data_IF_788550901163
#
_entry.id   IF_788550901163
#
_cell.length_a   1.000
_cell.length_b   1.000
_cell.length_c   1.000
_cell.angle_alpha   90.00
_cell.angle_beta   90.00
_cell.angle_gamma   90.00
#
_symmetry.space_group_name_H-M   'P 1'
#
loop_
_entity.id
_entity.type
_entity.pdbx_description
1 polymer ?
#
# COMPACT_ATOMS: atom_id res chain seq x y z
N UNK A 1 -11.78 -39.37 0.31
CA UNK A 1 -12.82 -38.28 0.47
C UNK A 1 -13.37 -37.32 -0.59
N UNK A 2 -14.20 -37.04 -0.70
CA UNK A 2 -14.69 -35.77 -1.47
C UNK A 2 -14.39 -34.31 -1.23
N UNK A 3 -13.63 -33.42 -2.05
CA UNK A 3 -13.61 -32.18 -1.71
C UNK A 3 -14.87 -31.61 -1.17
N UNK A 4 -15.33 -30.80 -0.23
CA UNK A 4 -16.17 -30.17 -0.11
C UNK A 4 -16.28 -28.55 -0.88
N UNK A 5 -17.28 -29.26 -1.66
CA UNK A 5 -17.95 -28.12 -2.39
C UNK A 5 -18.67 -26.84 -1.73
N UNK A 6 -19.17 -26.70 -1.13
CA UNK A 6 -19.23 -26.00 -0.25
C UNK A 6 -18.20 -24.89 0.18
N UNK A 7 -17.18 -25.04 0.43
CA UNK A 7 -16.40 -24.34 1.04
C UNK A 7 -15.73 -22.88 0.42
N UNK A 8 -16.18 -23.06 -1.07
CA UNK A 8 -16.41 -21.82 -2.25
C UNK A 8 -16.68 -20.73 -1.47
N UNK A 9 -15.92 -19.67 -1.62
CA UNK A 9 -16.16 -18.44 -0.83
C UNK A 9 -16.65 -18.34 0.81
N UNK A 10 -16.10 -19.44 1.32
CA UNK A 10 -16.62 -19.42 2.64
C UNK A 10 -15.41 -18.43 3.55
N UNK A 11 -15.64 -17.71 4.29
CA UNK A 11 -14.65 -16.89 5.10
C UNK A 11 -13.52 -18.08 5.78
N UNK A 12 -12.56 -18.02 6.23
CA UNK A 12 -11.06 -18.41 6.23
C UNK A 12 -11.14 -16.76 7.61
N UNK A 13 -10.66 -16.82 8.50
CA UNK A 13 -10.10 -16.30 9.69
C UNK A 13 -11.48 -15.29 9.88
N UNK A 14 -10.83 -13.86 11.01
CA UNK A 14 -9.28 -13.71 10.79
C UNK A 14 -8.44 -14.33 11.58
N UNK A 15 -7.09 -14.68 10.92
CA UNK A 15 -6.17 -15.54 11.74
C UNK A 15 -5.27 -14.58 12.40
N UNK A 16 -5.19 -14.45 13.58
CA UNK A 16 -3.58 -13.99 13.92
C UNK A 16 -2.23 -14.40 14.24
N UNK A 17 -1.28 -13.69 13.75
CA UNK A 17 0.31 -14.21 14.27
C UNK A 17 1.08 -13.16 14.79
N UNK A 18 1.67 -13.25 15.59
CA UNK A 18 2.93 -12.50 16.60
C UNK A 18 3.85 -12.85 15.71
N UNK A 19 4.81 -11.91 15.58
CA UNK A 19 6.34 -11.96 15.16
C UNK A 19 7.07 -11.08 15.52
N UNK A 20 8.20 -11.51 15.39
CA UNK A 20 9.30 -10.45 15.88
C UNK A 20 10.89 -10.37 15.11
N UNK A 21 11.38 -9.38 15.36
CA UNK A 21 12.78 -9.58 14.73
C UNK A 21 13.70 -10.68 14.25
N UNK A 22 13.45 -11.53 15.68
CA UNK A 22 14.25 -12.95 15.27
C UNK A 22 13.15 -13.81 15.00
N UNK A 23 12.01 -13.95 14.21
CA UNK A 23 11.56 -14.73 13.55
C UNK A 23 11.81 -14.31 11.94
N UNK A 24 11.79 -12.78 11.48
CA UNK A 24 12.29 -12.28 10.63
C UNK A 24 13.70 -12.98 10.21
N UNK A 25 15.00 -12.96 11.46
CA UNK A 25 16.11 -13.07 10.99
C UNK A 25 16.33 -14.74 10.55
N UNK A 26 15.49 -15.31 11.50
CA UNK A 26 15.10 -17.01 11.20
C UNK A 26 15.04 -17.23 10.05
N UNK A 27 13.86 -16.93 9.45
CA UNK A 27 13.23 -17.21 7.90
C UNK A 27 14.31 -16.69 7.23
N UNK A 28 15.00 -15.68 7.18
CA UNK A 28 16.07 -15.17 6.18
C UNK A 28 17.18 -16.30 6.37
N UNK A 29 17.41 -17.26 7.07
CA UNK A 29 18.93 -18.01 7.45
C UNK A 29 17.64 -18.81 6.70
N UNK A 30 16.65 -19.25 7.16
CA UNK A 30 16.06 -20.90 6.60
C UNK A 30 16.53 -20.72 5.29
N UNK A 31 16.00 -19.26 4.46
CA UNK A 31 16.14 -19.27 3.22
C UNK A 31 17.43 -19.15 2.52
N UNK A 32 18.49 -19.32 3.31
CA UNK A 32 19.91 -19.28 2.82
C UNK A 32 20.79 -18.14 3.14
N UNK A 33 20.09 -16.88 3.76
CA UNK A 33 20.81 -15.95 3.91
C UNK A 33 22.09 -15.94 4.98
N UNK A 34 23.24 -15.54 4.33
CA UNK A 34 24.46 -15.43 5.46
C UNK A 34 24.72 -14.10 6.21
N UNK A 35 26.12 -14.47 6.27
CA UNK A 35 26.69 -13.23 6.60
C UNK A 35 27.30 -12.38 6.22
N UNK A 36 26.90 -12.37 4.31
CA UNK A 36 27.08 -11.62 3.27
C UNK A 36 25.94 -10.42 3.26
N UNK A 37 24.92 -11.15 3.98
CA UNK A 37 23.52 -10.62 3.76
C UNK A 37 23.01 -9.96 5.35
N UNK A 38 24.05 -8.73 5.68
CA UNK A 38 23.11 -8.44 7.32
C UNK A 38 22.83 -7.38 7.26
N UNK A 39 21.44 -7.13 5.81
CA UNK A 39 20.77 -6.01 5.91
C UNK A 39 19.63 -7.47 6.21
N UNK A 40 19.13 -8.48 5.79
CA UNK A 40 18.41 -9.39 6.21
C UNK A 40 18.76 -10.85 7.88
N UNK A 41 19.85 -10.47 8.01
CA UNK A 41 20.22 -11.08 9.26
C UNK A 41 21.05 -11.08 10.12
N UNK A 42 20.87 -9.34 10.16
CA UNK A 42 21.07 -8.75 11.72
C UNK A 42 20.02 -7.32 12.26
N UNK A 43 19.97 -7.65 13.39
CA UNK A 43 18.61 -6.66 14.01
C UNK A 43 19.08 -4.85 13.52
N UNK A 44 20.43 -4.59 12.97
CA UNK A 44 20.53 -3.32 12.64
C UNK A 44 20.27 -2.88 11.31
N UNK A 45 18.95 -2.32 11.06
CA UNK A 45 18.70 -2.06 10.02
C UNK A 45 18.20 -3.38 9.19
N UNK A 46 17.82 -4.01 10.16
CA UNK A 46 17.05 -5.15 9.64
C UNK A 46 15.74 -5.14 8.57
N UNK A 47 16.23 -5.80 7.37
CA UNK A 47 15.36 -5.59 6.30
C UNK A 47 14.31 -7.14 6.26
N UNK A 48 12.96 -7.17 6.18
CA UNK A 48 12.44 -8.07 5.65
C UNK A 48 12.15 -9.36 4.34
N UNK A 49 12.95 -9.75 4.26
CA UNK A 49 12.81 -10.28 2.76
C UNK A 49 11.18 -10.76 2.35
N UNK A 50 10.80 -10.31 1.36
CA UNK A 50 8.97 -10.41 0.69
C UNK A 50 8.66 -12.02 0.56
N UNK A 51 8.86 -12.95 0.81
CA UNK A 51 8.62 -14.31 0.80
C UNK A 51 8.71 -14.39 2.32
N UNK A 52 8.73 -13.64 3.07
CA UNK A 52 8.32 -14.23 4.40
C UNK A 52 7.41 -13.54 4.57
N UNK A 53 6.19 -13.41 3.62
CA UNK A 53 4.68 -13.15 4.05
C UNK A 53 4.14 -14.69 3.98
N UNK A 54 4.84 -15.90 3.35
CA UNK A 54 4.69 -16.85 3.65
C UNK A 54 4.70 -17.86 4.96
N UNK A 55 5.27 -17.48 5.94
CA UNK A 55 5.50 -17.94 7.24
C UNK A 55 3.98 -17.34 8.07
N UNK A 56 3.54 -16.21 7.12
CA UNK A 56 2.55 -15.47 8.02
C UNK A 56 1.33 -16.56 7.71
N UNK A 57 1.19 -17.25 6.78
CA UNK A 57 0.18 -18.22 5.71
C UNK A 57 -0.07 -19.98 6.38
N UNK A 58 0.67 -20.25 7.16
CA UNK A 58 0.67 -21.78 7.68
C UNK A 58 -0.57 -22.18 7.98
N UNK A 59 -1.34 -21.35 9.10
CA UNK A 59 -2.60 -21.37 9.74
C UNK A 59 -3.60 -21.43 8.52
N UNK A 60 -3.46 -20.09 7.55
CA UNK A 60 -4.56 -20.08 6.55
C UNK A 60 -4.40 -21.21 5.77
N UNK A 61 -2.68 -21.52 5.65
CA UNK A 61 -2.84 -22.96 4.30
C UNK A 61 -3.66 -24.08 5.12
N UNK A 62 -3.24 -24.34 6.10
CA UNK A 62 -3.97 -25.67 7.04
C UNK A 62 -5.47 -25.59 7.36
N UNK A 63 -6.09 -24.25 7.60
CA UNK A 63 -7.54 -24.00 7.45
C UNK A 63 -8.45 -24.04 5.98
N UNK A 64 -7.53 -23.65 5.00
CA UNK A 64 -7.38 -24.23 3.37
C UNK A 64 -7.93 -25.28 3.60
N UNK A 65 -6.59 -26.32 4.02
CA UNK A 65 -6.83 -28.10 4.25
C UNK A 65 -7.47 -28.65 4.55
N UNK A 66 -7.98 -28.12 5.72
CA UNK A 66 -9.43 -28.57 6.58
C UNK A 66 -10.80 -28.36 5.75
N UNK A 67 -11.46 -26.56 5.34
CA UNK A 67 -12.27 -26.22 5.25
C UNK A 67 -12.43 -27.27 3.61
N UNK A 68 -11.29 -27.04 2.73
CA UNK A 68 -11.63 -28.06 1.01
C UNK A 68 -11.89 -29.62 1.44
N UNK A 69 -11.58 -30.07 2.70
CA UNK A 69 -11.28 -31.45 3.17
C UNK A 69 -10.39 -32.38 1.95
N UNK A 70 -9.29 -31.99 1.23
CA UNK A 70 -8.56 -32.36 0.76
C UNK A 70 -7.65 -33.24 1.16
N UNK A 71 -7.17 -34.72 0.56
CA UNK A 71 -6.15 -35.67 0.89
C UNK A 71 -5.11 -35.33 1.24
N UNK A 72 -4.58 -35.39 2.41
CA UNK A 72 -3.44 -34.91 3.02
C UNK A 72 -2.13 -35.71 2.26
N UNK A 73 -2.53 -37.02 2.34
CA UNK A 73 -1.82 -37.95 2.01
C UNK A 73 -1.25 -37.74 -0.10
N UNK A 74 -2.34 -37.11 -0.69
CA UNK A 74 -1.89 -36.76 -1.97
C UNK A 74 -1.81 -35.23 -1.68
N UNK A 75 -1.54 -34.38 -0.78
CA UNK A 75 -1.31 -32.81 -1.17
C UNK A 75 0.08 -32.47 -1.35
N UNK A 76 -0.10 -31.72 -2.65
CA UNK A 76 1.34 -30.83 -2.41
C UNK A 76 0.56 -29.66 -3.18
N UNK A 77 2.04 -28.82 -2.44
CA UNK A 77 2.04 -26.82 -2.87
C UNK A 77 2.07 -26.89 -4.75
N UNK A 78 1.04 -26.55 -5.55
CA UNK A 78 1.28 -26.56 -6.78
C UNK A 78 1.74 -24.81 -7.58
N UNK A 79 1.38 -23.93 -6.73
CA UNK A 79 1.67 -22.66 -7.55
C UNK A 79 1.16 -21.60 -5.96
N UNK A 80 2.82 -20.95 -6.02
CA UNK A 80 2.76 -19.60 -4.96
C UNK A 80 2.47 -18.35 -5.52
N UNK A 81 1.50 -16.90 -5.57
CA UNK A 81 1.61 -16.13 -5.53
C UNK A 81 1.43 -14.93 -4.65
N UNK A 82 2.54 -13.79 -4.87
CA UNK A 82 2.37 -12.87 -3.83
C UNK A 82 2.34 -11.76 -4.29
N UNK A 83 1.79 -10.81 -3.92
CA UNK A 83 0.73 -9.39 -4.29
C UNK A 83 1.27 -8.63 -3.03
N UNK A 84 2.15 -7.67 -2.97
CA UNK A 84 2.69 -6.69 -2.25
C UNK A 84 1.82 -5.47 -2.42
N UNK A 85 1.29 -4.81 -1.61
CA UNK A 85 0.87 -3.48 -0.95
C UNK A 85 1.39 -2.45 -0.41
N UNK A 86 2.21 -3.38 0.82
CA UNK A 86 3.17 -2.17 1.21
C UNK A 86 4.24 -3.29 2.36
N UNK A 87 5.24 -2.67 2.68
CA UNK A 87 6.30 -3.22 2.89
C UNK A 87 5.89 -3.95 4.49
N UNK A 88 6.67 -5.29 4.74
CA UNK A 88 7.00 -6.04 5.99
C UNK A 88 7.46 -5.32 6.66
N UNK A 89 7.11 -5.20 8.15
CA UNK A 89 7.42 -4.51 9.02
C UNK A 89 8.69 -5.59 9.91
N UNK A 90 9.56 -5.24 10.44
CA UNK A 90 10.21 -6.34 11.24
C UNK A 90 9.87 -7.21 12.35
N UNK A 91 8.22 -6.29 13.09
CA UNK A 91 7.77 -7.25 13.99
C UNK A 91 6.06 -6.83 14.22
N UNK A 92 5.58 -6.98 14.63
CA UNK A 92 4.11 -6.66 14.98
C UNK A 92 3.08 -7.80 14.65
N UNK A 93 1.85 -7.55 14.85
CA UNK A 93 0.80 -8.52 14.52
C UNK A 93 -0.14 -8.74 13.12
N UNK A 94 0.47 -9.75 12.91
CA UNK A 94 -0.38 -10.11 11.28
C UNK A 94 -1.80 -10.64 11.59
N UNK A 95 -3.04 -10.13 10.79
CA UNK A 95 -4.14 -10.97 10.34
C UNK A 95 -4.04 -11.08 9.18
N UNK A 96 -4.72 -12.44 8.71
CA UNK A 96 -5.19 -12.90 7.65
C UNK A 96 -6.72 -13.40 7.21
N UNK A 97 -6.88 -13.00 7.02
CA UNK A 97 -9.05 -13.42 6.39
C UNK A 97 -8.88 -13.90 4.51
N UNK A 98 -9.30 -14.73 4.11
CA UNK A 98 -9.47 -15.16 2.92
C UNK A 98 -10.42 -16.22 2.77
N UNK A 99 -10.34 -17.15 1.51
CA UNK A 99 -11.07 -18.20 1.28
C UNK A 99 -10.88 -18.92 0.22
N UNK A 100 -11.09 -19.84 -0.23
CA UNK A 100 -10.79 -20.74 -1.12
C UNK A 100 -12.48 -19.91 -2.45
N UNK A 101 -11.51 -19.80 -3.78
CA UNK A 101 -11.71 -19.41 -4.61
C UNK A 101 -12.41 -20.33 -5.78
N UNK A 102 -11.92 -21.48 -6.02
CA UNK A 102 -12.13 -22.13 -7.33
C UNK A 102 -11.49 -23.52 -6.82
N UNK A 103 -12.18 -24.27 -7.45
CA UNK A 103 -11.97 -25.87 -7.81
C UNK A 103 -11.42 -26.39 -8.97
N UNK A 104 -10.67 -26.61 -9.66
CA UNK A 104 -10.50 -27.05 -10.88
C UNK A 104 -10.58 -29.09 -11.04
N UNK A 105 -10.90 -29.63 -11.76
CA UNK A 105 -11.21 -30.93 -12.11
C UNK A 105 -9.77 -31.29 -12.72
N UNK A 106 -8.43 -32.11 -12.75
CA UNK A 106 -7.90 -32.68 -13.66
C UNK A 106 -8.08 -33.94 -13.92
N UNK A 107 -8.85 -34.58 -13.44
CA UNK A 107 -9.52 -36.28 -14.00
C UNK A 107 -8.54 -36.50 -13.13
N UNK A 108 -8.00 -37.74 -13.36
CA UNK A 108 -7.10 -38.58 -12.75
C UNK A 108 -5.98 -38.35 -12.99
N UNK A 109 -5.46 -36.92 -12.77
CA UNK A 109 -4.42 -36.41 -12.39
C UNK A 109 -4.70 -35.76 -10.83
N UNK A 110 -5.74 -35.24 -10.60
CA UNK A 110 -5.90 -34.52 -9.30
C UNK A 110 -6.92 -33.43 -9.58
N UNK A 111 -6.78 -32.64 -8.20
CA UNK A 111 -7.54 -31.40 -8.35
C UNK A 111 -6.76 -30.11 -7.85
N UNK A 112 -6.80 -28.93 -8.63
CA UNK A 112 -6.70 -27.91 -7.57
C UNK A 112 -7.42 -27.43 -6.86
N UNK A 113 -6.96 -26.78 -5.94
CA UNK A 113 -7.82 -25.92 -4.81
C UNK A 113 -6.75 -24.32 -4.54
N UNK A 114 -7.55 -23.74 -5.10
CA UNK A 114 -7.33 -21.98 -5.60
C UNK A 114 -8.11 -21.19 -3.83
N UNK A 115 -6.99 -20.66 -3.09
CA UNK A 115 -7.41 -19.83 -1.81
C UNK A 115 -6.80 -18.34 -2.46
N UNK A 116 -7.35 -17.43 -1.65
CA UNK A 116 -6.51 -16.08 -1.66
C UNK A 116 -6.83 -15.61 0.10
N UNK A 117 -5.75 -15.04 -0.07
CA UNK A 117 -5.55 -14.69 1.78
C UNK A 117 -5.34 -13.19 1.82
N UNK A 118 -5.56 -12.40 2.04
CA UNK A 118 -5.26 -11.30 2.68
C UNK A 118 -4.72 -10.91 3.78
N UNK A 119 -3.60 -9.91 3.86
CA UNK A 119 -3.08 -10.12 5.53
C UNK A 119 -2.81 -8.44 5.74
N UNK A 120 -3.22 -8.10 6.59
CA UNK A 120 -2.74 -6.75 7.33
C UNK A 120 -1.92 -6.61 8.59
N UNK A 121 -1.26 -6.22 9.17
CA UNK A 121 -0.48 -5.42 9.99
C UNK A 121 -1.88 -4.53 10.84
N UNK A 122 -1.38 -5.03 12.22
CA UNK A 122 -1.62 -4.29 13.63
C UNK A 122 -1.97 -2.85 13.31
N UNK A 123 -1.24 -2.21 12.69
CA UNK A 123 -1.87 -0.71 12.30
C UNK A 123 -2.34 0.28 11.51
N UNK A 124 -3.52 -1.38 10.98
CA UNK A 124 -3.96 -1.38 9.78
C UNK A 124 -3.88 -1.37 8.21
N UNK A 125 -2.46 -1.55 8.20
CA UNK A 125 -1.99 -1.67 6.35
C UNK A 125 -2.05 -2.94 5.80
N UNK A 126 -2.95 -3.09 4.85
CA UNK A 126 -2.98 -4.29 4.05
C UNK A 126 -1.22 -4.25 3.45
N UNK A 127 -0.65 -5.32 3.73
CA UNK A 127 0.72 -5.97 3.88
C UNK A 127 0.40 -6.88 2.61
N UNK A 128 0.22 -7.47 2.02
CA UNK A 128 -0.41 -8.46 0.84
C UNK A 128 -1.12 -9.47 0.71
N UNK A 129 -1.39 -9.39 -0.32
CA UNK A 129 -1.93 -11.14 -0.47
C UNK A 129 -1.57 -12.11 -1.35
N UNK A 130 -2.07 -13.67 -0.42
CA UNK A 130 -1.59 -14.17 -1.31
C UNK A 130 -2.18 -15.43 -1.94
N UNK A 131 -1.99 -15.88 -3.25
CA UNK A 131 -3.16 -16.59 -3.95
C UNK A 131 -2.22 -18.24 -4.19
N UNK A 132 -2.73 -19.20 -3.59
CA UNK A 132 -2.40 -20.38 -2.71
C UNK A 132 -2.95 -21.24 -4.24
N UNK A 133 -2.78 -22.25 -4.54
CA UNK A 133 -2.71 -23.15 -5.04
C UNK A 133 -2.08 -24.96 -4.95
N UNK A 134 -3.33 -25.32 -4.30
CA UNK A 134 -2.99 -26.60 -3.42
C UNK A 134 -3.11 -27.77 -4.78
N UNK A 135 -2.53 -28.75 -5.07
CA UNK A 135 -2.54 -29.93 -5.75
C UNK A 135 -2.94 -31.33 -4.93
N UNK A 136 -4.58 -31.33 -5.27
CA UNK A 136 -4.58 -32.75 -4.48
C UNK A 136 -4.74 -33.66 -5.46
N UNK A 137 -3.25 -34.60 -5.55
CA UNK A 137 -2.98 -35.77 -6.44
C UNK A 137 -4.54 -37.00 -6.39
N UNK A 138 -4.94 -37.41 -5.18
CA UNK A 138 -5.82 -37.83 -4.74
C UNK A 138 -7.42 -37.71 -5.06
N UNK A 139 -7.85 -36.39 -5.36
CA UNK A 139 -8.48 -35.66 -5.08
C UNK A 139 -9.49 -35.47 -6.56
N UNK A 140 -9.08 -35.95 -7.97
CA UNK A 140 -9.78 -35.62 -8.86
C UNK A 140 -10.69 -36.36 -9.37
N UNK A 141 -11.73 -36.11 -10.35
CA UNK A 141 -12.27 -37.08 -11.21
C UNK A 141 -14.07 -36.46 -10.36
N UNK A 142 -13.56 -35.52 -10.06
CA UNK A 142 -15.34 -34.71 -9.39
C UNK A 142 -15.94 -34.16 -10.59
N UNK A 143 -16.04 -34.72 -11.88
CA UNK A 143 -16.62 -33.75 -13.09
C UNK A 143 -16.49 -31.80 -12.65
N UNK A 144 -15.39 -31.05 -12.19
CA UNK A 144 -15.38 -29.84 -12.43
C UNK A 144 -15.03 -29.20 -13.69
N UNK A 145 -14.96 -27.96 -13.22
CA UNK A 145 -13.99 -26.93 -14.93
C UNK A 145 -12.37 -27.72 -15.04
N UNK A 146 -12.11 -27.87 -16.49
CA UNK A 146 -10.19 -27.34 -16.40
C UNK A 146 -10.14 -26.45 -15.64
N UNK A 147 -9.10 -26.31 -15.26
CA UNK A 147 -8.33 -24.69 -14.94
C UNK A 147 -7.47 -24.28 -16.11
N UNK A 148 -8.00 -23.06 -16.23
CA UNK A 148 -7.32 -22.26 -17.69
C UNK A 148 -5.92 -22.60 -17.78
N UNK A 149 -5.67 -22.44 -18.61
CA UNK A 149 -3.68 -22.21 -19.08
C UNK A 149 -3.45 -21.05 -18.61
N UNK A 150 -2.39 -20.64 -17.65
CA UNK A 150 -1.71 -19.93 -17.51
C UNK A 150 -0.18 -19.97 -17.96
N UNK A 151 0.32 -19.96 -19.28
CA UNK A 151 1.58 -20.00 -19.69
C UNK A 151 2.70 -18.76 -19.80
N UNK A 152 3.48 -18.90 -18.81
CA UNK A 152 4.59 -18.00 -19.16
C UNK A 152 5.34 -17.94 -19.84
N UNK A 153 5.12 -17.02 -21.25
CA UNK A 153 6.34 -16.93 -22.00
C UNK A 153 7.76 -16.62 -21.59
N UNK A 154 8.83 -17.42 -21.93
CA UNK A 154 9.92 -17.45 -21.90
C UNK A 154 10.77 -16.48 -22.84
N UNK A 155 11.51 -15.32 -23.18
CA UNK A 155 12.10 -15.45 -23.72
C UNK A 155 13.06 -15.97 -24.29
N UNK A 156 13.28 -16.37 -26.08
CA UNK A 156 14.27 -17.36 -26.26
C UNK A 156 15.57 -17.28 -26.61
N UNK A 157 15.92 -16.13 -25.86
CA UNK A 157 17.31 -16.09 -25.53
C UNK A 157 17.87 -16.10 -24.09
N UNK A 158 19.13 -16.08 -24.11
CA UNK A 158 20.16 -15.80 -22.62
C UNK A 158 19.52 -15.13 -21.48
N UNK A 159 19.30 -16.06 -20.43
CA UNK A 159 18.95 -14.96 -19.48
C UNK A 159 19.57 -13.88 -18.79
N UNK A 160 19.38 -12.67 -18.72
CA UNK A 160 19.71 -11.49 -18.50
C UNK A 160 20.22 -11.51 -17.16
N UNK A 161 20.29 -12.87 -15.94
CA UNK A 161 21.01 -12.98 -14.63
C UNK A 161 21.11 -14.37 -14.62
N UNK A 162 21.78 -14.78 -14.14
CA UNK A 162 22.11 -16.61 -13.69
C UNK A 162 22.38 -16.75 -12.18
N UNK A 163 21.87 -16.81 -11.42
CA UNK A 163 22.29 -16.73 -9.87
C UNK A 163 22.32 -18.34 -9.55
N UNK A 164 23.57 -19.07 -8.88
CA UNK A 164 23.55 -19.75 -8.08
C UNK A 164 23.50 -20.05 -6.50
N UNK A 165 23.02 -21.19 -5.95
CA UNK A 165 22.90 -21.20 -4.88
C UNK A 165 23.20 -22.70 -4.47
N UNK A 166 23.75 -23.07 -3.46
CA UNK A 166 23.58 -24.23 -2.53
C UNK A 166 22.92 -24.58 -1.47
N UNK A 167 21.93 -24.90 -1.37
CA UNK A 167 21.08 -24.99 -0.08
C UNK A 167 22.04 -25.96 0.74
N UNK A 168 22.01 -26.05 2.20
CA UNK A 168 22.64 -27.01 2.58
C UNK A 168 21.37 -28.24 3.12
N UNK A 169 22.60 -29.21 3.18
CA UNK A 169 21.45 -30.61 3.51
C UNK A 169 20.43 -30.59 4.53
N UNK A 170 20.85 -29.80 5.70
CA UNK A 170 20.34 -29.31 6.49
C UNK A 170 19.01 -28.27 6.46
N UNK A 171 19.28 -27.90 5.53
CA UNK A 171 18.27 -26.65 5.31
C UNK A 171 16.76 -26.86 5.29
N UNK A 172 15.80 -28.21 5.32
CA UNK A 172 14.82 -28.11 5.60
C UNK A 172 14.29 -28.47 7.45
N UNK A 173 15.63 -28.62 8.12
CA UNK A 173 15.53 -28.64 9.71
C UNK A 173 15.52 -27.55 10.23
N UNK A 174 16.32 -26.18 9.47
CA UNK A 174 16.59 -25.27 9.79
C UNK A 174 14.89 -24.04 9.42
N UNK A 175 14.37 -24.14 8.13
CA UNK A 175 13.58 -24.02 7.41
C UNK A 175 11.92 -23.90 8.08
N UNK A 176 11.61 -25.20 8.52
CA UNK A 176 10.87 -25.52 9.47
C UNK A 176 10.00 -24.55 10.29
N UNK A 177 11.49 -24.13 11.17
CA UNK A 177 11.45 -23.43 12.40
C UNK A 177 10.42 -22.17 12.55
N UNK A 178 10.33 -21.96 10.71
CA UNK A 178 9.47 -20.30 10.14
C UNK A 178 7.94 -20.82 10.33
N UNK A 179 7.50 -22.29 10.47
CA UNK A 179 6.03 -22.64 10.41
C UNK A 179 5.80 -23.83 10.07
N UNK A 180 6.39 -24.06 8.90
CA UNK A 180 6.09 -25.45 7.77
C UNK A 180 6.98 -26.56 8.77
N UNK A 181 5.77 -26.86 9.27
CA UNK A 181 6.58 -28.47 10.55
C UNK A 181 5.71 -30.07 9.55
N UNK A 182 5.50 -29.78 8.80
CA UNK A 182 4.85 -30.84 7.69
C UNK A 182 6.09 -31.60 7.37
N UNK A 183 5.79 -33.01 8.03
CA UNK A 183 6.59 -34.38 7.96
C UNK A 183 7.06 -34.43 6.77
N UNK A 184 6.63 -34.36 5.77
CA UNK A 184 7.53 -34.77 4.04
C UNK A 184 8.99 -34.02 3.79
N UNK A 185 9.27 -33.27 4.87
CA UNK A 185 10.68 -32.63 4.40
C UNK A 185 11.53 -32.75 5.39
N UNK A 186 11.34 -33.77 6.63
CA UNK A 186 12.04 -34.36 7.26
C UNK A 186 11.75 -35.74 7.95
N UNK A 187 10.64 -36.56 7.36
CA UNK A 187 10.45 -37.97 7.79
C UNK A 187 10.81 -39.07 6.81
N UNK A 188 11.56 -39.82 6.47
CA UNK A 188 11.68 -40.35 5.37
C UNK A 188 11.12 -41.81 5.14
N UNK A 189 10.19 -41.98 6.81
CA UNK A 189 8.83 -43.15 6.34
C UNK A 189 8.07 -42.52 5.95
N UNK A 190 7.65 -41.33 6.37
CA UNK A 190 6.48 -40.20 5.53
C UNK A 190 6.64 -40.05 4.17
N UNK A 191 7.79 -39.62 3.59
CA UNK A 191 8.51 -39.29 2.72
C UNK A 191 8.09 -40.29 1.12
N UNK A 192 8.09 -41.73 1.90
CA UNK A 192 8.41 -42.90 1.25
C UNK A 192 6.41 -43.25 0.91
N UNK A 193 6.15 -42.88 1.67
CA UNK A 193 4.36 -43.18 1.69
C UNK A 193 3.78 -42.27 0.73
N UNK A 194 4.68 -41.18 1.23
CA UNK A 194 4.15 -40.06 -0.01
C UNK A 194 4.50 -40.50 -1.23
N UNK A 195 5.14 -41.35 -1.63
CA UNK A 195 5.81 -41.60 -3.07
C UNK A 195 7.35 -40.97 -3.56
N UNK A 196 8.03 -40.34 -2.35
CA UNK A 196 9.74 -40.13 -2.38
C UNK A 196 10.41 -40.97 -1.90
N UNK A 197 11.60 -40.58 -2.62
CA UNK A 197 12.78 -41.72 -2.20
C UNK A 197 13.45 -41.45 -1.00
N UNK A 198 13.44 -40.19 -0.27
CA UNK A 198 13.75 -39.30 0.79
C UNK A 198 12.71 -37.78 0.84
N UNK A 199 13.19 -37.25 2.08
CA UNK A 199 12.54 -36.22 2.49
C UNK A 199 12.75 -35.27 1.39
N UNK A 200 12.27 -34.46 0.75
CA UNK A 200 11.77 -33.40 0.04
C UNK A 200 12.25 -31.94 0.60
N UNK A 201 12.98 -31.24 -0.43
CA UNK A 201 13.21 -29.76 0.13
C UNK A 201 11.72 -28.80 0.08
N UNK A 202 10.99 -27.81 1.37
CA UNK A 202 10.43 -27.49 1.31
C UNK A 202 9.95 -26.56 0.00
N UNK A 203 9.05 -26.44 -0.77
CA UNK A 203 8.48 -25.77 -2.15
C UNK A 203 8.86 -24.32 -1.83
N UNK A 204 8.25 -24.28 -0.69
CA UNK A 204 8.24 -22.41 -0.12
C UNK A 204 9.68 -22.08 -0.06
N UNK A 205 10.43 -22.96 0.77
CA UNK A 205 11.95 -22.63 1.11
C UNK A 205 12.55 -22.65 -0.40
N UNK A 206 12.63 -22.81 -1.44
CA UNK A 206 13.10 -23.17 -2.73
C UNK A 206 12.54 -21.70 -3.48
N UNK A 207 11.34 -21.40 -3.14
CA UNK A 207 10.87 -20.01 -3.73
C UNK A 207 11.37 -19.20 -2.21
N UNK A 208 11.86 -19.16 -1.20
CA UNK A 208 12.61 -17.97 -0.68
C UNK A 208 14.01 -17.56 -1.27
N UNK A 209 14.61 -18.75 -1.97
CA UNK A 209 16.01 -19.25 -2.62
C UNK A 209 15.55 -17.87 -3.92
N UNK A 210 14.68 -18.28 -4.44
CA UNK A 210 14.11 -17.78 -5.32
C UNK A 210 14.27 -16.36 -5.40
N UNK A 211 13.42 -15.47 -4.40
CA UNK A 211 13.18 -14.23 -4.00
C UNK A 211 14.53 -13.65 -3.15
N UNK A 212 15.44 -14.18 -2.83
CA UNK A 212 16.63 -13.76 -3.00
C UNK A 212 17.71 -13.20 -3.56
N UNK A 213 17.50 -14.46 -5.39
CA UNK A 213 18.44 -13.88 -5.95
C UNK A 213 17.51 -12.91 -7.16
N UNK A 214 16.33 -12.80 -7.35
CA UNK A 214 15.42 -11.98 -8.00
C UNK A 214 16.12 -10.58 -7.09
N UNK A 215 16.11 -10.59 -5.63
CA UNK A 215 16.10 -9.08 -5.53
C UNK A 215 17.30 -8.66 -5.72
N UNK A 216 18.02 -9.69 -5.56
CA UNK A 216 20.18 -9.21 -5.35
C UNK A 216 20.18 -8.77 -7.14
N UNK A 217 18.95 -9.87 -7.76
CA UNK A 217 19.39 -9.36 -9.32
C UNK A 217 18.70 -7.77 -9.73
N UNK A 218 17.18 -7.19 -9.52
CA UNK A 218 16.68 -6.79 -9.64
C UNK A 218 16.15 -5.60 -9.00
N UNK A 219 16.44 -5.68 -7.31
CA UNK A 219 15.99 -4.61 -6.60
C UNK A 219 17.01 -4.80 -5.27
N UNK A 220 18.56 -5.05 -5.89
CA UNK A 220 19.44 -4.97 -4.96
C UNK A 220 19.03 -4.10 -3.64
N UNK A 221 18.55 -4.91 -2.15
CA UNK A 221 19.28 -4.02 -1.16
C UNK A 221 17.65 -3.26 -1.05
N UNK A 222 16.32 -3.22 -1.64
CA UNK A 222 15.33 -2.65 -1.24
C UNK A 222 14.16 -3.98 -2.04
N UNK A 223 14.13 -4.45 -0.41
CA UNK A 223 12.99 -5.36 -0.55
C UNK A 223 11.20 -4.79 -0.72
N UNK A 224 11.35 -3.36 -0.48
CA UNK A 224 10.18 -2.66 -0.39
C UNK A 224 9.73 -2.25 -1.99
N UNK A 225 10.52 -2.35 -2.61
CA UNK A 225 10.32 -2.41 -4.47
C UNK A 225 10.03 -3.39 -4.58
N UNK A 226 9.49 -5.06 -3.94
CA UNK A 226 8.94 -6.15 -4.41
C UNK A 226 7.22 -5.62 -4.88
N UNK A 227 7.08 -6.21 -6.18
CA UNK A 227 5.67 -6.31 -6.00
C UNK A 227 4.97 -7.44 -6.08
N UNK A 228 5.42 -8.17 -6.89
CA UNK A 228 4.58 -9.39 -7.33
C UNK A 228 5.74 -10.82 -7.22
N UNK A 229 5.74 -11.85 -6.91
CA UNK A 229 6.26 -12.86 -6.58
C UNK A 229 5.18 -13.96 -6.96
N UNK A 230 5.18 -14.69 -8.22
CA UNK A 230 4.69 -15.68 -8.46
C UNK A 230 5.11 -17.01 -9.09
N UNK A 231 5.18 -18.32 -9.13
CA UNK A 231 5.84 -19.26 -9.68
C UNK A 231 4.70 -20.75 -9.60
N UNK A 232 5.29 -22.03 -10.33
CA UNK A 232 4.48 -22.78 -10.28
C UNK A 232 6.15 -24.06 -9.64
N UNK A 233 5.43 -24.87 -8.78
CA UNK A 233 6.48 -25.98 -8.61
C UNK A 233 6.38 -27.07 -9.41
N UNK A 234 7.50 -27.43 -10.36
CA UNK A 234 7.54 -28.03 -10.95
C UNK A 234 7.78 -29.50 -10.78
N UNK A 235 8.99 -30.12 -10.08
CA UNK A 235 9.49 -31.01 -9.76
C UNK A 235 10.32 -30.93 -8.48
N UNK A 236 10.55 -32.11 -7.43
CA UNK A 236 10.59 -32.20 -6.50
C UNK A 236 12.62 -31.71 -6.18
N UNK A 237 12.70 -30.78 -5.41
CA UNK A 237 14.54 -30.59 -4.89
C UNK A 237 14.68 -31.61 -3.79
N UNK A 238 15.83 -32.26 -3.64
CA UNK A 238 16.22 -32.59 -2.32
C UNK A 238 17.16 -31.92 -1.64
N UNK A 239 17.05 -31.87 -0.53
CA UNK A 239 18.20 -31.11 0.40
C UNK A 239 19.74 -31.47 -0.14
N UNK A 240 20.47 -30.52 -0.24
CA UNK A 240 21.86 -30.70 -0.63
C UNK A 240 21.93 -30.28 -2.16
N UNK A 241 21.06 -30.11 -3.10
CA UNK A 241 20.87 -30.13 -4.14
C UNK A 241 20.99 -28.47 -5.03
N UNK A 242 22.35 -28.37 -5.54
CA UNK A 242 22.58 -27.17 -6.26
C UNK A 242 21.01 -26.45 -7.55
N UNK A 243 20.98 -25.68 -7.30
CA UNK A 243 20.50 -24.37 -7.86
C UNK A 243 20.71 -23.41 -9.07
N UNK A 244 20.10 -23.16 -9.54
CA UNK A 244 20.22 -21.91 -10.55
C UNK A 244 19.03 -21.30 -10.84
N UNK A 245 18.94 -19.88 -10.22
CA UNK A 245 17.90 -19.41 -10.75
C UNK A 245 17.79 -18.39 -12.02
N UNK A 246 17.44 -18.73 -13.25
CA UNK A 246 17.31 -17.67 -14.43
C UNK A 246 16.59 -16.67 -14.71
N UNK A 247 16.41 -15.76 -14.69
CA UNK A 247 16.17 -14.64 -14.84
C UNK A 247 16.26 -13.54 -16.48
N UNK A 248 14.44 -13.35 -16.69
CA UNK A 248 14.49 -12.37 -18.07
C UNK A 248 13.45 -10.95 -17.62
N UNK A 249 14.64 -9.92 -18.18
CA UNK A 249 14.12 -8.92 -17.75
C UNK A 249 13.05 -8.54 -19.25
N UNK A 250 11.44 -8.93 -18.61
CA UNK A 250 10.22 -8.49 -20.12
C UNK A 250 10.15 -7.15 -20.65
N UNK A 251 10.02 -6.16 -19.36
CA UNK A 251 9.64 -5.04 -19.72
C UNK A 251 9.95 -4.00 -18.53
N UNK A 252 9.90 -3.03 -18.08
CA UNK A 252 10.50 -2.13 -17.18
C UNK A 252 9.45 -2.65 -16.24
N UNK A 253 10.61 -2.72 -14.58
CA UNK A 253 9.68 -3.10 -13.64
C UNK A 253 8.96 -4.77 -13.50
N UNK A 254 9.46 -5.65 -14.51
CA UNK A 254 8.62 -7.06 -15.20
C UNK A 254 9.65 -7.85 -15.36
N UNK A 255 10.22 -9.06 -14.41
CA UNK A 255 11.03 -10.16 -15.13
C UNK A 255 10.12 -11.69 -15.14
N UNK A 256 10.69 -12.46 -16.07
CA UNK A 256 10.05 -13.56 -15.74
C UNK A 256 11.34 -14.38 -15.54
N UNK A 257 11.14 -16.04 -14.84
CA UNK A 257 11.85 -16.17 -14.23
C UNK A 257 11.54 -17.63 -14.25
N UNK A 258 12.89 -18.79 -13.67
CA UNK A 258 12.78 -20.22 -13.40
C UNK A 258 13.82 -20.82 -12.89
N UNK A 259 13.74 -21.86 -12.03
CA UNK A 259 15.17 -22.51 -11.08
C UNK A 259 14.84 -23.59 -11.78
N UNK A 260 16.16 -24.18 -12.30
CA UNK A 260 16.66 -25.64 -12.31
C UNK A 260 17.68 -26.21 -10.94
N UNK A 261 17.44 -27.51 -11.02
CA UNK A 261 18.29 -28.24 -10.26
C UNK A 261 19.94 -28.33 -11.25
N UNK A 262 21.13 -28.01 -10.57
CA UNK A 262 21.89 -27.77 -11.86
C UNK A 262 23.21 -29.26 -11.67
N UNK A 263 22.64 -30.26 -10.77
CA UNK A 263 22.82 -31.92 -10.85
C UNK A 263 22.23 -32.45 -11.98
N UNK A 264 20.71 -32.31 -12.04
CA UNK A 264 20.04 -33.20 -12.76
C UNK A 264 19.60 -32.50 -13.93
N UNK A 265 19.38 -31.23 -14.22
CA UNK A 265 19.30 -30.21 -15.50
C UNK A 265 17.98 -29.91 -15.21
N UNK A 266 16.88 -30.13 -14.26
CA UNK A 266 15.54 -30.71 -14.42
C UNK A 266 15.40 -29.45 -13.61
N UNK A 267 13.77 -28.59 -14.55
CA UNK A 267 13.13 -27.65 -13.97
C UNK A 267 12.27 -27.81 -12.61
N UNK A 268 12.91 -26.98 -11.64
CA UNK A 268 11.96 -27.89 -10.23
C UNK A 268 10.78 -26.67 -9.98
N UNK A 269 11.20 -25.03 -10.31
CA UNK A 269 10.28 -24.12 -10.35
C UNK A 269 10.17 -23.13 -11.98
N UNK A 270 8.64 -23.32 -12.31
CA UNK A 270 8.24 -22.57 -13.87
C UNK A 270 7.65 -21.53 -13.35
N UNK A 271 6.89 -20.97 -14.65
CA UNK A 271 6.41 -19.94 -14.53
C UNK A 271 6.65 -18.96 -13.80
N UNK A 272 7.50 -18.53 -13.26
CA UNK A 272 7.99 -17.40 -12.63
C UNK A 272 7.88 -16.15 -12.68
N UNK A 273 7.01 -15.10 -12.11
CA UNK A 273 6.59 -13.89 -12.61
C UNK A 273 7.16 -13.37 -11.63
N UNK A 274 8.04 -11.61 -11.73
CA UNK A 274 8.42 -10.73 -10.97
C UNK A 274 8.06 -9.77 -11.19
N UNK A 275 7.53 -8.42 -10.43
CA UNK A 275 7.00 -7.43 -10.65
C UNK A 275 7.73 -6.11 -9.80
N UNK A 276 8.40 -5.52 -10.10
CA UNK A 276 9.25 -4.75 -9.16
C UNK A 276 9.29 -3.09 -9.22
N UNK A 277 9.32 -2.18 -8.19
CA UNK A 277 8.97 -0.35 -8.47
C UNK A 277 8.51 0.16 -7.65
N UNK A 278 8.41 1.14 -7.81
CA UNK A 278 7.85 2.27 -6.52
C UNK A 278 6.07 1.50 -6.47
N UNK A 279 5.90 1.70 -5.38
CA UNK A 279 4.20 1.46 -5.20
C UNK A 279 3.43 2.53 -5.88
N UNK A 280 2.56 2.57 -7.01
CA UNK A 280 2.35 4.07 -7.28
C UNK A 280 1.19 4.73 -6.18
N UNK A 281 1.74 5.31 -5.29
CA UNK A 281 1.38 6.07 -4.28
C UNK A 281 -0.18 6.72 -5.61
N UNK A 282 -1.69 5.93 -4.69
CA UNK A 282 -2.41 6.50 -5.36
C UNK A 282 -2.65 7.99 -5.22
N UNK A 283 -2.42 8.59 -5.51
CA UNK A 283 -2.68 10.32 -5.89
C UNK A 283 -3.78 10.40 -5.78
N UNK A 284 -3.97 11.21 -4.13
CA UNK A 284 -4.97 11.77 -3.82
C UNK A 284 -5.80 12.69 -5.12
N UNK A 285 -6.71 12.01 -5.56
CA UNK A 285 -7.36 12.83 -6.85
C UNK A 285 -8.61 13.87 -6.46
N UNK A 286 -8.78 15.11 -7.00
CA UNK A 286 -9.63 15.73 -6.52
C UNK A 286 -10.72 16.11 -8.01
N UNK A 287 -10.91 15.07 -8.81
CA UNK A 287 -11.12 15.27 -9.90
C UNK A 287 -12.59 15.45 -9.78
N UNK A 288 -12.90 16.30 -10.38
CA UNK A 288 -14.77 17.07 -11.06
C UNK A 288 -14.87 17.43 -9.36
N UNK A 289 -14.20 18.15 -7.90
CA UNK A 289 -14.31 19.01 -7.15
C UNK A 289 -13.60 19.78 -7.40
N UNK A 290 -14.45 21.08 -6.48
CA UNK A 290 -14.70 22.60 -6.82
C UNK A 290 -14.28 22.61 -5.12
N UNK A 291 -12.62 23.61 -5.25
CA UNK A 291 -11.89 24.11 -4.04
C UNK A 291 -11.58 25.78 -3.85
N UNK A 292 -12.72 25.78 -2.32
CA UNK A 292 -12.71 27.61 -2.83
C UNK A 292 -11.37 28.08 -1.04
N UNK A 293 -10.54 28.58 -1.66
CA UNK A 293 -9.33 28.84 -0.72
C UNK A 293 -9.38 30.17 -0.88
N UNK A 294 -9.51 30.67 0.84
CA UNK A 294 -9.50 31.91 0.62
C UNK A 294 -8.01 32.41 1.39
N UNK A 295 -7.35 33.92 1.16
CA UNK A 295 -5.88 34.10 1.57
C UNK A 295 -5.28 33.54 0.59
N UNK A 296 -5.40 33.25 -0.89
CA UNK A 296 -4.54 32.00 -2.02
C UNK A 296 -3.82 32.54 -2.57
N UNK A 297 -3.76 33.82 -2.90
CA UNK A 297 -2.91 34.89 -3.35
C UNK A 297 -1.31 34.80 -2.71
N UNK A 298 -0.93 33.97 -2.14
CA UNK A 298 0.57 34.07 -1.49
C UNK A 298 0.41 32.74 -0.07
N UNK A 299 1.53 32.75 0.40
CA UNK A 299 1.98 31.76 1.34
C UNK A 299 1.78 30.47 1.24
N UNK A 300 0.87 29.96 2.40
CA UNK A 300 0.47 28.41 2.45
C UNK A 300 -0.98 28.57 1.61
N UNK A 301 -1.60 29.38 1.25
CA UNK A 301 -3.11 29.49 0.59
C UNK A 301 -2.70 29.10 -1.05
N UNK A 302 -1.59 30.09 -1.62
CA UNK A 302 -1.13 29.51 -3.12
C UNK A 302 -0.47 28.33 -2.83
N UNK A 303 0.25 27.55 -1.70
CA UNK A 303 0.38 26.34 -2.12
C UNK A 303 -0.80 25.78 -1.97
N UNK A 304 -1.57 25.86 -1.60
CA UNK A 304 -2.80 24.84 -0.97
C UNK A 304 -3.10 24.82 -2.76
N UNK A 305 -3.58 26.08 -3.37
CA UNK A 305 -4.50 26.18 -4.62
C UNK A 305 -3.95 25.41 -6.01
N UNK A 306 -2.37 25.40 -5.79
CA UNK A 306 -1.70 24.66 -7.23
C UNK A 306 -1.61 23.18 -6.72
N UNK A 307 -1.84 22.76 -5.16
CA UNK A 307 -1.90 21.38 -5.20
C UNK A 307 -3.17 20.76 -5.36
N UNK A 308 -4.04 21.42 -4.75
CA UNK A 308 -5.67 20.76 -5.39
C UNK A 308 -5.58 21.02 -6.61
N UNK A 309 -5.28 22.12 -7.47
CA UNK A 309 -5.65 21.98 -9.06
C UNK A 309 -4.49 20.87 -9.79
N UNK A 310 -3.39 20.69 -9.05
CA UNK A 310 -2.27 19.73 -9.47
C UNK A 310 -2.97 18.33 -9.56
N UNK A 311 -3.85 17.93 -8.49
CA UNK A 311 -4.72 16.53 -8.65
C UNK A 311 -6.14 16.66 -8.72
N UNK A 312 -6.05 17.47 -9.97
CA UNK A 312 -7.48 17.83 -10.43
C UNK A 312 -8.91 18.36 -10.04
N UNK A 313 -8.70 19.40 -8.92
CA UNK A 313 -9.62 20.66 -8.46
C UNK A 313 -9.73 21.25 -9.47
N UNK A 314 -10.98 22.02 -9.70
CA UNK A 314 -11.13 23.74 -9.89
C UNK A 314 -11.11 24.17 -8.89
N UNK A 315 -10.67 25.52 -8.83
CA UNK A 315 -10.51 26.19 -8.23
C UNK A 315 -10.20 27.73 -7.95
N UNK A 316 -11.17 27.96 -6.76
CA UNK A 316 -11.30 29.42 -6.64
C UNK A 316 -10.16 30.47 -5.64
N UNK A 317 -9.48 31.15 -6.53
CA UNK A 317 -8.57 31.48 -5.71
C UNK A 317 -8.94 33.01 -5.03
N UNK A 318 -9.17 32.93 -3.92
CA UNK A 318 -9.48 34.34 -2.86
C UNK A 318 -8.52 34.90 -2.73
N UNK A 319 -8.03 36.35 -2.58
CA UNK A 319 -7.46 37.30 -2.11
C UNK A 319 -7.97 38.45 -2.36
N UNK A 320 -7.49 39.22 -1.19
CA UNK A 320 -7.79 40.80 -1.43
C UNK A 320 -7.04 41.57 -1.63
N UNK A 321 -5.28 41.23 -2.01
CA UNK A 321 -4.12 41.68 -2.13
C UNK A 321 -3.69 42.22 -1.39
N UNK A 322 -4.28 43.08 -0.03
CA UNK A 322 -3.62 43.63 0.92
C UNK A 322 -2.14 43.51 1.13
N UNK A 323 -1.76 43.70 2.43
CA UNK A 323 -0.41 44.11 2.97
C UNK A 323 -0.92 42.62 4.10
N UNK A 324 0.33 42.34 4.32
CA UNK A 324 0.16 40.91 5.58
C UNK A 324 -0.28 41.30 6.61
N UNK A 325 -0.37 42.58 7.38
CA UNK A 325 -0.95 43.28 8.11
C UNK A 325 -2.28 43.64 8.18
N UNK A 326 -3.09 43.58 6.91
CA UNK A 326 -4.37 43.87 6.40
C UNK A 326 -4.14 45.71 6.09
N UNK A 327 -3.42 46.26 5.83
CA UNK A 327 -2.97 47.96 5.36
C UNK A 327 -3.12 47.96 3.99
N UNK A 328 -3.35 48.94 3.35
CA UNK A 328 -3.21 49.19 1.76
C UNK A 328 -4.37 49.16 1.27
N UNK A 329 -4.67 49.46 -0.02
CA UNK A 329 -5.52 49.22 -0.88
C UNK A 329 -5.64 47.98 -0.98
N UNK A 330 -6.68 46.63 -1.82
CA UNK A 330 -6.47 45.39 -2.00
C UNK A 330 -6.13 45.68 -3.53
N UNK A 331 -5.35 44.55 -3.85
CA UNK A 331 -4.90 44.22 -5.35
C UNK A 331 -5.21 43.16 -6.15
N UNK A 332 -6.01 43.03 -7.28
CA UNK A 332 -6.25 42.46 -7.49
C UNK A 332 -5.07 41.00 -8.36
N UNK A 333 -3.81 41.42 -8.10
CA UNK A 333 -2.45 41.03 -8.98
C UNK A 333 -1.98 39.40 -7.90
N UNK A 334 -2.09 38.90 -6.62
CA UNK A 334 -1.80 38.13 -6.47
C UNK A 334 -2.78 36.96 -6.67
N UNK A 335 -3.52 37.26 -6.52
CA UNK A 335 -4.80 35.73 -7.18
C UNK A 335 -4.71 35.41 -8.11
N UNK A 336 -4.85 36.95 -9.48
CA UNK A 336 -4.73 36.25 -10.61
C UNK A 336 -2.98 35.43 -10.94
N UNK A 337 -2.23 35.94 -10.30
CA UNK A 337 -0.56 35.53 -11.00
C UNK A 337 -1.08 34.12 -10.13
N UNK A 338 -1.50 33.75 -9.38
CA UNK A 338 -1.67 32.32 -8.70
C UNK A 338 -2.92 31.33 -9.80
N UNK A 339 -3.93 31.99 -10.03
CA UNK A 339 -4.38 31.77 -11.43
C UNK A 339 -3.77 31.24 -12.56
N UNK A 340 -3.09 32.32 -12.70
CA UNK A 340 -2.12 32.20 -14.73
C UNK A 340 -1.39 30.83 -14.12
N UNK A 341 -0.58 30.72 -13.11
CA UNK A 341 0.15 29.41 -12.63
C UNK A 341 -0.39 27.91 -12.74
N UNK A 342 -1.67 28.13 -12.19
CA UNK A 342 -2.49 27.13 -12.17
C UNK A 342 -3.35 26.58 -14.20
N UNK A 343 -3.54 27.64 -14.51
CA UNK A 343 -3.68 27.55 -16.06
C UNK A 343 -2.77 26.60 -17.01
N UNK A 344 -1.56 27.52 -16.77
CA UNK A 344 0.04 27.12 -17.41
C UNK A 344 0.12 25.73 -16.71
N UNK A 345 0.24 25.03 -15.90
CA UNK A 345 0.15 23.84 -16.01
C UNK A 345 -1.31 23.02 -16.00
N UNK A 346 -1.76 23.52 -16.81
CA UNK A 346 -3.14 22.86 -17.70
C UNK A 346 -4.29 22.67 -16.30
N UNK A 347 -4.36 23.27 -15.21
CA UNK A 347 -5.62 23.20 -14.28
C UNK A 347 -6.52 24.68 -14.52
N UNK A 348 -7.61 24.38 -14.00
CA UNK A 348 -8.53 25.29 -13.93
C UNK A 348 -8.76 26.28 -12.73
N UNK A 349 -8.89 27.25 -12.97
CA UNK A 349 -9.37 28.29 -11.39
C UNK A 349 -9.70 29.58 -12.34
N UNK A 350 -10.27 30.19 -11.22
CA UNK A 350 -10.90 31.38 -11.39
C UNK A 350 -10.16 32.40 -9.83
N UNK A 351 -10.17 33.50 -10.31
CA UNK A 351 -9.79 34.21 -9.40
C UNK A 351 -10.93 34.98 -8.56
N UNK A 352 -10.89 35.67 -6.99
CA UNK A 352 -11.97 36.41 -6.13
C UNK A 352 -10.87 37.19 -5.65
N UNK A 353 -11.84 38.79 -5.15
CA UNK A 353 -10.83 39.85 -4.75
C UNK A 353 -12.27 40.10 -4.02
N UNK A 354 -12.95 39.57 -3.22
CA UNK A 354 -13.75 39.95 -1.59
C UNK A 354 -12.97 39.55 -0.79
N UNK A 355 -13.67 40.58 0.50
CA UNK A 355 -12.92 40.38 1.92
C UNK A 355 -13.62 39.50 2.45
N UNK A 356 -13.19 38.77 2.88
CA UNK A 356 -13.59 37.60 3.92
C UNK A 356 -14.56 38.28 5.33
N UNK A 357 -13.76 39.80 5.61
CA UNK A 357 -14.22 40.51 6.81
C UNK A 357 -15.91 40.64 6.89
N UNK A 358 -16.17 40.41 6.02
CA UNK A 358 -17.74 41.34 5.53
C UNK A 358 -18.55 40.27 4.85
N UNK A 359 -19.75 39.47 5.74
CA UNK A 359 -20.90 38.50 5.11
C UNK A 359 -21.15 38.82 3.43
N UNK A 360 -21.50 40.05 2.63
CA UNK A 360 -21.11 40.65 1.62
C UNK A 360 -20.29 39.72 0.51
N UNK A 361 -18.80 39.86 1.25
CA UNK A 361 -17.85 39.26 0.60
C UNK A 361 -17.24 37.56 1.22
N UNK A 362 -18.31 37.07 2.06
CA UNK A 362 -18.17 35.48 2.10
C UNK A 362 -18.69 35.10 1.14
N UNK A 363 -20.57 35.58 0.63
CA UNK A 363 -21.27 35.11 -0.30
C UNK A 363 -20.91 35.31 -1.96
N UNK A 364 -20.25 36.29 -2.15
CA UNK A 364 -19.73 36.81 -3.09
C UNK A 364 -18.37 35.67 -3.55
N UNK A 365 -17.20 35.48 -2.20
CA UNK A 365 -16.65 34.13 -2.82
C UNK A 365 -17.42 33.19 -3.13
N UNK A 366 -18.39 32.38 -2.52
CA UNK A 366 -18.97 31.13 -2.70
C UNK A 366 -19.68 31.42 -4.01
N UNK A 367 -20.01 32.76 -4.31
CA UNK A 367 -20.94 32.66 -5.70
C UNK A 367 -19.95 32.81 -6.87
N UNK A 368 -18.75 32.69 -6.80
CA UNK A 368 -17.98 32.79 -7.74
C UNK A 368 -17.63 31.54 -8.04
N UNK A 369 -17.86 30.46 -6.82
CA UNK A 369 -17.29 29.07 -7.46
C UNK A 369 -18.90 28.61 -8.18
N UNK A 370 -20.20 29.26 -7.43
CA UNK A 370 -21.02 28.86 -8.42
C UNK A 370 -21.77 29.10 -9.62
N UNK A 371 -21.44 30.16 -9.77
CA UNK A 371 -20.93 30.94 -11.41
C UNK A 371 -19.34 30.26 -12.03
N UNK A 372 -18.57 29.77 -11.68
CA UNK A 372 -17.79 29.31 -12.63
C UNK A 372 -17.87 28.00 -12.44
N UNK A 373 -18.29 27.16 -11.82
CA UNK A 373 -18.28 25.85 -11.97
C UNK A 373 -19.00 25.17 -11.41
N UNK A 374 -20.51 25.93 -10.95
CA UNK A 374 -21.78 25.09 -10.61
C UNK A 374 -21.64 24.40 -9.15
N UNK A 375 -20.88 24.64 -8.30
CA UNK A 375 -20.70 23.87 -7.04
C UNK A 375 -19.64 24.41 -5.82
N UNK A 376 -19.44 23.82 -4.99
CA UNK A 376 -18.52 24.18 -3.81
C UNK A 376 -18.37 22.70 -3.47
N UNK A 377 -17.45 22.05 -3.34
CA UNK A 377 -17.37 20.72 -2.50
C UNK A 377 -15.89 20.98 -1.34
N UNK A 378 -15.10 22.13 -1.07
CA UNK A 378 -14.23 21.87 -0.57
C UNK A 378 -13.84 23.56 -0.19
N UNK A 379 -13.55 23.78 1.04
CA UNK A 379 -13.32 25.06 1.52
C UNK A 379 -12.41 25.12 2.14
N UNK A 380 -10.95 26.33 1.90
CA UNK A 380 -10.12 25.98 2.86
C UNK A 380 -9.83 27.59 3.63
N UNK A 381 -10.49 27.69 4.82
CA UNK A 381 -10.46 29.11 5.63
C UNK A 381 -8.94 29.32 5.60
N UNK A 382 -8.28 29.66 5.10
CA UNK A 382 -6.58 30.03 5.26
C UNK A 382 -6.62 31.64 5.52
N UNK A 383 -7.70 32.70 4.98
CA UNK A 383 -7.34 34.18 5.19
C UNK A 383 -6.92 34.12 6.38
N UNK A 384 -5.75 35.40 6.87
CA UNK A 384 -5.40 35.95 7.42
C UNK A 384 -4.63 37.04 7.53
N UNK A 385 -4.72 38.01 8.71
CA UNK A 385 -3.44 39.03 9.05
C UNK A 385 -3.10 38.73 10.27
N UNK A 386 -1.51 39.50 10.41
CA UNK A 386 -1.13 39.32 11.91
C UNK A 386 -0.84 41.03 12.22
N UNK A 387 -0.92 41.36 13.23
CA UNK A 387 -1.32 42.89 14.04
C UNK A 387 -0.91 42.42 15.59
N UNK A 388 0.80 42.12 15.55
CA UNK A 388 1.31 41.57 16.84
C UNK A 388 1.19 43.02 17.53
N UNK A 389 0.90 42.76 19.17
CA UNK A 389 1.66 43.94 20.12
C UNK A 389 1.02 43.66 21.45
N UNK A 390 1.77 43.82 22.46
CA UNK A 390 1.35 43.22 23.64
C UNK A 390 0.19 43.63 24.30
N UNK A 391 -0.42 43.15 25.28
CA UNK A 391 -1.61 42.87 25.17
C UNK A 391 -2.10 44.52 25.81
N UNK A 392 -1.06 45.43 26.64
CA UNK A 392 -1.22 46.72 27.02
C UNK A 392 -0.98 47.34 26.23
N UNK A 393 -0.54 47.25 24.91
CA UNK A 393 -0.56 48.18 23.87
C UNK A 393 -1.01 48.04 22.45
N UNK A 394 -2.08 47.25 23.18
CA UNK A 394 -3.52 46.43 21.67
C UNK A 394 -4.45 47.82 21.72
N UNK A 395 -4.78 48.28 20.96
CA UNK A 395 -6.11 48.75 20.70
C UNK A 395 -6.77 48.14 20.21
N UNK A 396 -8.13 48.64 20.66
CA UNK A 396 -9.43 47.98 19.99
C UNK A 396 -10.04 47.41 18.65
N UNK A 397 -9.38 48.53 17.88
CA UNK A 397 -9.49 48.26 16.38
C UNK A 397 -8.34 47.10 16.07
N UNK A 398 -7.45 46.92 16.97
CA UNK A 398 -5.90 45.97 16.05
C UNK A 398 -6.58 44.79 16.49
N UNK A 399 -7.43 44.89 17.79
CA UNK A 399 -8.07 43.33 18.06
C UNK A 399 -8.81 43.32 17.67
N UNK A 400 -9.77 44.09 16.89
CA UNK A 400 -11.15 43.77 16.02
C UNK A 400 -10.60 42.87 14.50
N UNK A 401 -9.88 44.10 14.19
CA UNK A 401 -9.25 43.55 12.51
C UNK A 401 -9.17 42.13 12.17
N UNK A 402 -8.18 41.73 13.27
CA UNK A 402 -7.86 40.36 13.66
C UNK A 402 -8.68 39.01 13.73
N UNK A 403 -9.65 39.58 14.71
CA UNK A 403 -10.76 38.23 14.98
C UNK A 403 -11.91 38.66 13.66
N UNK A 404 -11.92 39.78 12.81
CA UNK A 404 -12.83 39.81 11.87
C UNK A 404 -12.48 39.62 10.61
N UNK A 405 -10.79 39.04 10.17
CA UNK A 405 -10.53 37.78 9.12
C UNK A 405 -10.23 36.93 9.57
N UNK A 406 -9.87 36.53 10.59
CA UNK A 406 -9.64 34.85 10.99
C UNK A 406 -11.40 34.32 11.19
N UNK A 407 -11.69 34.58 12.58
CA UNK A 407 -12.74 34.27 12.88
C UNK A 407 -14.05 34.46 12.47
N UNK A 408 -14.60 35.92 12.33
CA UNK A 408 -15.90 36.09 11.47
C UNK A 408 -15.23 35.92 9.81
N UNK A 409 -14.61 36.12 9.32
CA UNK A 409 -14.35 35.58 7.61
C UNK A 409 -14.38 34.01 7.47
N UNK A 410 -14.04 33.03 8.56
CA UNK A 410 -13.85 32.19 8.44
C UNK A 410 -16.06 31.86 8.42
N UNK A 411 -16.46 32.39 9.26
CA UNK A 411 -17.50 32.01 9.13
C UNK A 411 -18.42 32.60 8.28
N UNK A 412 -18.15 33.89 7.46
CA UNK A 412 -19.16 34.36 7.04
C UNK A 412 -18.57 33.94 5.45
N UNK A 413 -17.67 33.00 5.31
CA UNK A 413 -17.63 32.25 3.82
C UNK A 413 -18.03 30.62 4.29
N UNK A 414 -17.78 30.09 5.42
CA UNK A 414 -18.44 28.64 5.58
C UNK A 414 -19.68 28.85 5.49
N UNK A 415 -20.62 29.82 6.25
CA UNK A 415 -22.36 29.78 6.41
C UNK A 415 -22.65 29.44 4.75
N UNK A 416 -22.68 29.76 3.66
CA UNK A 416 -22.74 30.23 2.52
C UNK A 416 -22.54 28.72 1.56
N UNK A 417 -21.07 28.37 2.33
CA UNK A 417 -20.93 27.06 1.69
C UNK A 417 -20.90 25.89 1.78
N UNK A 418 -21.19 25.75 3.11
CA UNK A 418 -21.93 24.86 4.06
C UNK A 418 -23.54 24.36 3.26
N UNK A 419 -24.23 25.66 2.77
CA UNK A 419 -25.63 25.68 2.08
C UNK A 419 -25.40 24.66 1.08
N UNK A 420 -24.62 25.05 0.44
CA UNK A 420 -24.49 24.36 -1.09
C UNK A 420 -24.05 22.83 -0.57
N UNK A 421 -22.85 22.52 -0.02
CA UNK A 421 -22.77 21.51 0.81
C UNK A 421 -23.65 20.54 1.06
N UNK A 422 -24.39 20.90 1.95
CA UNK A 422 -25.36 20.00 2.48
C UNK A 422 -26.42 19.60 1.61
N UNK A 423 -27.24 20.97 0.66
CA UNK A 423 -27.66 20.58 -0.22
C UNK A 423 -27.23 19.25 -1.34
N UNK A 424 -26.31 19.26 -1.81
CA UNK A 424 -25.33 18.00 -2.49
C UNK A 424 -25.06 16.85 -1.64
N UNK A 425 -25.15 16.81 -0.34
CA UNK A 425 -24.95 15.92 0.53
C UNK A 425 -23.81 15.85 0.66
N UNK A 426 -22.58 16.24 -0.02
CA UNK A 426 -20.79 16.52 0.67
C UNK A 426 -20.17 17.81 0.38
N UNK A 427 -19.19 17.93 1.21
CA UNK A 427 -18.09 18.47 1.98
C UNK A 427 -17.24 18.64 2.60
N UNK A 428 -16.10 19.75 2.41
CA UNK A 428 -15.08 18.90 3.71
C UNK A 428 -14.66 20.65 3.45
N UNK A 429 -14.72 20.83 5.06
CA UNK A 429 -14.19 22.52 5.18
C UNK A 429 -12.89 22.18 6.52
N UNK A 430 -11.79 22.78 6.05
CA UNK A 430 -10.67 23.19 6.53
C UNK A 430 -10.68 24.29 7.24
N UNK A 431 -10.34 24.30 8.77
CA UNK A 431 -10.07 25.90 9.36
C UNK A 431 -8.54 25.93 9.37
N UNK A 432 -8.12 26.82 9.03
CA UNK A 432 -6.44 27.08 9.33
C UNK A 432 -6.27 27.89 10.98
N UNK A 433 -6.12 26.53 11.46
CA UNK A 433 -5.51 27.03 13.03
C UNK A 433 -4.29 27.22 13.30
N UNK A 434 -3.70 27.59 14.65
CA UNK A 434 -2.17 27.86 14.74
C UNK A 434 -1.55 26.99 16.25
N UNK A 435 -0.70 26.81 16.27
CA UNK A 435 0.19 26.46 17.37
C UNK A 435 0.07 27.41 18.65
N UNK A 436 0.37 28.70 18.09
CA UNK A 436 -0.23 30.25 18.58
C UNK A 436 -1.59 29.96 19.32
N UNK A 437 -2.63 29.46 18.80
CA UNK A 437 -4.01 28.80 19.36
C UNK A 437 -3.87 28.19 20.14
N UNK A 438 -3.11 27.31 20.28
CA UNK A 438 -3.31 26.09 21.41
C UNK A 438 -2.32 26.41 22.33
N UNK A 439 -1.53 27.26 22.31
CA UNK A 439 -0.21 27.31 23.34
C UNK A 439 -0.33 28.89 23.81
N UNK A 440 -0.89 30.10 23.11
CA UNK A 440 -0.49 31.14 23.35
C UNK A 440 0.60 31.62 22.58
N UNK A 441 0.68 33.26 22.18
CA UNK A 441 2.54 33.66 21.70
C UNK A 441 2.52 34.82 22.34
N UNK A 442 3.47 35.72 22.57
CA UNK A 442 3.62 36.54 23.32
C UNK A 442 3.45 37.64 22.22
N UNK A 443 2.87 38.75 22.61
CA UNK A 443 2.01 39.58 21.11
C UNK A 443 0.97 39.40 20.55
N UNK A 444 0.19 38.03 20.57
CA UNK A 444 -0.42 37.63 19.56
C UNK A 444 -1.95 37.47 20.47
N UNK A 445 -2.05 38.36 21.04
CA UNK A 445 -3.21 37.56 22.31
C UNK A 445 -4.24 37.77 20.72
N UNK A 446 -4.57 38.60 20.46
CA UNK A 446 -6.01 38.81 19.26
C UNK A 446 -5.54 37.54 18.17
N UNK A 447 -4.40 36.99 17.80
CA UNK A 447 -4.36 36.19 16.56
C UNK A 447 -4.59 34.92 17.37
N UNK A 448 -3.94 34.60 18.80
CA UNK A 448 -4.63 33.18 19.30
C UNK A 448 -5.84 33.06 19.58
N UNK A 449 -6.13 34.26 20.19
CA UNK A 449 -7.77 34.08 20.62
C UNK A 449 -8.83 33.46 19.22
N UNK A 450 -8.28 34.08 18.33
CA UNK A 450 -9.28 34.02 16.75
C UNK A 450 -8.70 32.97 15.87
N UNK A 451 -7.58 32.48 16.43
CA UNK A 451 -7.28 30.61 16.27
C UNK A 451 -7.42 29.65 16.67
N UNK A 452 -8.18 29.90 18.22
CA UNK A 452 -8.17 29.47 18.94
C UNK A 452 -9.86 28.94 19.32
N UNK A 453 -10.36 30.15 18.38
CA UNK A 453 -12.25 30.02 18.29
C UNK A 453 -12.39 29.07 17.02
N UNK A 454 -11.18 29.20 15.86
CA UNK A 454 -11.64 28.26 14.87
C UNK A 454 -11.31 26.37 14.95
N UNK A 455 -11.11 26.23 16.50
CA UNK A 455 -10.71 24.65 16.97
C UNK A 455 -12.17 24.43 17.27
N UNK A 456 -13.29 25.45 17.43
CA UNK A 456 -14.42 24.50 17.98
C UNK A 456 -15.67 24.38 17.04
N UNK A 457 -15.71 25.19 15.70
CA UNK A 457 -16.67 24.91 14.71
C UNK A 457 -16.46 23.98 13.80
#
# INVERSE_FOLDING_TARGET
MALNMDAIGRKIGPLKKDYDWKDVILYAIGVGAGSDELDYTYEKNLKVIPSFSIAAIYDFLGQVGVASNINLAGLLHGEQELIFHNPIPTSGTLTTEGKITHYYDKGKKGALVIAEGETSHSNGKMLFTNIITLFGRLDGGFGGEDAPPRPVAFPERAPDFSVDAAPSPDQPLLYRLSGDIFQLHVDPEFARMAGFEKPIMHGLCTHGFACRALMASLAPGKPELVRRLGCRFSRPLYPGDPIRTLIWKIAAGKAVWRMINTRTGETVIDNGLFEYGEIPKDEIRFDGRVAVITGAGGGLGRVYALEFAKRGAKVVVNDLGGARDGTGEGSTTPAQKVVEEIKAAGGEAVSNYDNVATSEGGEKIVKAALDAFGTVDILVNNAGILRDKSLLKMEPETWQAVLDVHLNGAYHVTRPAFAVMKEKGYGRIIMTTSAAGLYGNFGQTNYSSAKMGLVGP
#
